data_IF_776055130282
#
_entry.id   IF_776055130282
#
_cell.length_a   1.000
_cell.length_b   1.000
_cell.length_c   1.000
_cell.angle_alpha   90.00
_cell.angle_beta   90.00
_cell.angle_gamma   90.00
#
_symmetry.space_group_name_H-M   'P 1'
#
loop_
_entity.id
_entity.type
_entity.pdbx_description
1 polymer ?
#
# COMPACT_ATOMS: atom_id res chain seq x y z
N UNK A 1 16.88 -9.55 8.86
CA UNK A 1 15.65 -8.94 9.16
C UNK A 1 15.80 -9.53 10.81
N UNK A 2 15.50 -8.54 11.50
CA UNK A 2 15.32 -8.92 13.03
C UNK A 2 13.47 -8.95 13.42
N UNK A 3 13.25 -10.11 13.60
CA UNK A 3 12.32 -9.85 14.19
C UNK A 3 11.74 -9.55 15.74
N UNK A 4 10.77 -8.21 15.63
CA UNK A 4 10.47 -7.76 17.26
C UNK A 4 9.09 -8.12 17.23
N UNK A 5 8.98 -8.88 18.58
CA UNK A 5 7.66 -9.86 19.11
C UNK A 5 7.26 -8.66 20.07
N UNK A 6 6.61 -7.73 19.39
CA UNK A 6 5.96 -6.74 20.13
C UNK A 6 4.60 -6.73 20.06
N UNK A 7 3.36 -6.71 21.22
CA UNK A 7 2.51 -7.32 21.11
C UNK A 7 1.49 -6.26 21.06
N UNK A 8 1.09 -5.69 19.88
CA UNK A 8 0.16 -4.82 19.15
C UNK A 8 -0.69 -5.60 18.89
N UNK A 9 -1.86 -6.04 19.43
CA UNK A 9 -3.13 -6.22 19.75
C UNK A 9 -4.26 -4.95 19.41
N UNK A 10 -4.12 -4.69 18.03
CA UNK A 10 -5.26 -3.80 17.98
C UNK A 10 -6.29 -3.81 17.30
N UNK A 11 -7.37 -3.92 17.86
CA UNK A 11 -8.73 -3.27 16.90
C UNK A 11 -8.32 -2.05 16.26
N UNK A 12 -8.39 -1.96 15.09
CA UNK A 12 -8.34 -1.38 13.95
C UNK A 12 -10.01 -0.80 14.09
N UNK A 13 -9.85 0.61 14.41
CA UNK A 13 -11.20 1.24 15.09
C UNK A 13 -12.04 1.47 13.85
N UNK A 14 -11.84 1.33 12.47
CA UNK A 14 -12.22 0.97 11.52
C UNK A 14 -12.96 -0.38 10.95
N UNK A 15 -12.37 -1.01 11.32
CA UNK A 15 -12.57 -2.70 11.47
C UNK A 15 -12.74 -3.39 12.29
N UNK A 16 -14.06 -4.34 12.19
CA UNK A 16 -14.36 -4.82 13.83
C UNK A 16 -13.24 -6.35 14.11
N UNK A 17 -12.14 -6.42 13.03
CA UNK A 17 -11.34 -7.83 13.85
C UNK A 17 -10.51 -7.13 14.75
N UNK A 18 -9.89 -8.06 15.19
CA UNK A 18 -8.50 -8.17 15.92
C UNK A 18 -7.28 -8.63 14.61
N UNK A 19 -6.30 -7.81 14.52
CA UNK A 19 -5.37 -7.93 14.14
C UNK A 19 -4.36 -7.89 14.68
N UNK A 20 -3.76 -9.04 14.79
CA UNK A 20 -1.73 -8.96 15.24
C UNK A 20 -1.26 -9.15 14.44
N UNK A 21 -0.34 -8.31 13.68
CA UNK A 21 1.00 -8.41 12.88
C UNK A 21 2.27 -8.86 13.85
N UNK A 22 3.08 -9.81 13.12
CA UNK A 22 4.13 -9.94 13.51
C UNK A 22 5.26 -8.68 12.44
N UNK A 23 5.93 -8.08 13.48
CA UNK A 23 7.10 -6.75 13.04
C UNK A 23 8.48 -7.15 12.98
N UNK A 24 8.87 -6.66 12.47
CA UNK A 24 10.53 -6.86 12.14
C UNK A 24 11.28 -5.41 11.70
N UNK A 25 12.30 -5.12 12.11
CA UNK A 25 13.33 -4.14 11.63
C UNK A 25 14.04 -5.06 10.24
N UNK A 26 14.12 -4.29 9.36
CA UNK A 26 14.12 -4.59 7.81
C UNK A 26 15.31 -3.74 7.21
N UNK A 27 16.78 -4.18 7.09
CA UNK A 27 17.28 -3.40 6.73
C UNK A 27 17.44 -2.89 5.30
N UNK A 28 17.76 -1.78 4.65
CA UNK A 28 17.73 -1.37 3.81
C UNK A 28 18.11 -2.59 2.41
N UNK A 29 18.87 -3.28 2.55
CA UNK A 29 19.31 -3.97 2.14
C UNK A 29 18.73 -5.72 1.72
N UNK A 30 17.61 -5.57 3.00
CA UNK A 30 16.67 -6.58 2.75
C UNK A 30 15.33 -6.85 2.66
N UNK A 31 15.47 -5.16 2.59
CA UNK A 31 13.81 -4.48 1.71
C UNK A 31 13.17 -5.05 0.42
N UNK A 32 13.54 -5.34 -0.47
CA UNK A 32 13.37 -6.55 -1.40
C UNK A 32 12.70 -7.79 -1.01
N UNK A 33 13.59 -8.57 -0.43
CA UNK A 33 13.26 -10.22 0.07
C UNK A 33 12.24 -9.78 1.31
N UNK A 34 12.23 -8.72 2.00
CA UNK A 34 11.12 -8.48 3.23
C UNK A 34 9.72 -8.47 1.92
N UNK A 35 9.62 -7.75 0.77
CA UNK A 35 8.43 -7.33 0.31
C UNK A 35 7.87 -8.42 -0.35
N UNK A 36 9.21 -9.30 -1.05
CA UNK A 36 8.56 -10.84 -1.46
C UNK A 36 7.90 -11.96 -0.94
N UNK A 37 8.54 -11.78 0.71
CA UNK A 37 8.05 -12.08 1.90
C UNK A 37 6.59 -11.61 2.28
N UNK A 38 5.76 -10.73 1.81
CA UNK A 38 5.01 -10.03 2.10
C UNK A 38 4.86 -8.74 3.39
N UNK A 39 6.11 -8.76 3.70
CA UNK A 39 6.14 -7.60 4.90
C UNK A 39 6.46 -6.36 3.92
N UNK A 40 5.34 -5.24 4.67
CA UNK A 40 5.64 -3.66 4.29
C UNK A 40 5.97 -2.86 5.22
N UNK A 41 6.68 -1.50 4.95
CA UNK A 41 6.83 -0.87 6.11
C UNK A 41 5.79 -0.16 6.63
N UNK A 42 5.70 -0.11 8.13
CA UNK A 42 5.04 0.57 8.96
C UNK A 42 4.51 2.33 8.41
N UNK A 43 4.04 3.16 8.70
CA UNK A 43 3.86 4.23 8.44
C UNK A 43 4.64 5.28 9.19
N UNK A 44 5.35 4.93 10.50
CA UNK A 44 5.09 5.94 11.68
C UNK A 44 6.45 4.20 12.22
N UNK A 45 7.66 5.61 12.27
CA UNK A 45 8.66 4.62 13.05
C UNK A 45 8.75 4.35 14.31
N UNK A 46 8.92 3.26 14.81
CA UNK A 46 9.25 2.37 16.43
C UNK A 46 10.31 2.53 17.02
N UNK A 47 10.25 3.36 17.93
CA UNK A 47 11.75 3.74 19.15
C UNK A 47 12.79 4.71 17.67
N UNK A 48 12.54 5.53 16.77
CA UNK A 48 13.05 6.35 15.66
C UNK A 48 13.51 5.35 14.75
N UNK A 49 13.51 3.66 14.74
CA UNK A 49 13.87 3.06 13.11
C UNK A 49 12.70 2.48 12.81
N UNK A 50 13.23 2.50 11.09
CA UNK A 50 11.92 1.85 10.49
C UNK A 50 11.71 0.55 11.03
N UNK A 51 10.38 -0.18 10.84
CA UNK A 51 9.89 -1.28 11.36
C UNK A 51 9.09 -1.65 10.11
N UNK A 52 8.63 -2.54 9.71
CA UNK A 52 7.91 -3.20 9.00
C UNK A 52 6.94 -4.39 9.23
N UNK A 53 5.90 -4.80 8.97
CA UNK A 53 4.54 -5.67 9.32
C UNK A 53 4.40 -6.37 8.54
N UNK A 54 4.27 -7.42 9.15
CA UNK A 54 3.52 -8.60 7.72
C UNK A 54 2.07 -9.15 7.83
N UNK A 55 1.32 -8.59 7.00
CA UNK A 55 -0.15 -8.80 6.90
C UNK A 55 -0.88 -10.19 6.01
N UNK A 56 -2.01 -10.30 5.69
CA UNK A 56 -2.24 -10.13 4.44
C UNK A 56 -1.98 -9.24 3.60
N UNK A 57 -0.74 -9.10 3.24
CA UNK A 57 -0.77 -7.91 2.50
C UNK A 57 -1.31 -7.82 1.00
N UNK A 58 -1.26 -6.72 -0.01
CA UNK A 58 -1.81 -6.97 -1.32
C UNK A 58 -1.13 -6.04 -2.01
N UNK A 59 -1.28 -6.80 -3.90
CA UNK A 59 -0.41 -5.86 -4.33
C UNK A 59 -1.22 -6.64 -6.08
N UNK A 60 -0.35 -5.49 -6.51
CA UNK A 60 -1.07 -5.54 -8.19
C UNK A 60 0.44 -5.78 -8.72
N UNK A 61 0.61 -6.80 -9.50
CA UNK A 61 1.54 -6.78 -10.22
C UNK A 61 1.58 -6.09 -11.46
N UNK A 62 2.15 -5.07 -11.72
CA UNK A 62 1.84 -4.36 -12.76
C UNK A 62 2.42 -4.65 -13.99
N UNK A 63 3.04 -5.38 -14.66
CA UNK A 63 3.05 -6.40 -15.71
C UNK A 63 1.76 -6.66 -16.29
N UNK A 64 0.62 -7.18 -15.46
CA UNK A 64 -0.50 -7.86 -15.67
C UNK A 64 -1.85 -6.78 -15.30
N UNK A 65 -1.33 -5.33 -14.91
CA UNK A 65 -2.23 -4.54 -15.10
C UNK A 65 -2.94 -4.14 -16.70
N UNK A 66 -4.40 -4.20 -16.58
CA UNK A 66 -4.60 -3.40 -17.11
C UNK A 66 -5.58 -2.01 -16.92
N UNK A 67 -5.63 -1.01 -17.60
CA UNK A 67 -6.64 -0.08 -16.98
C UNK A 67 -8.28 -0.13 -16.92
N UNK A 68 -9.34 -0.26 -15.91
CA UNK A 68 -10.51 -0.37 -15.86
C UNK A 68 -11.34 0.40 -16.22
N UNK A 69 -10.63 1.99 -15.84
CA UNK A 69 -11.65 2.56 -16.66
C UNK A 69 -11.08 3.21 -17.77
N UNK A 70 -12.28 3.47 -18.82
CA UNK A 70 -11.95 3.94 -20.41
C UNK A 70 -11.25 5.66 -20.33
N UNK A 71 -11.70 6.03 -19.19
CA UNK A 71 -11.76 7.52 -19.25
C UNK A 71 -11.65 8.41 -17.81
N UNK A 72 -11.03 8.69 -16.75
CA UNK A 72 -10.68 9.27 -15.75
C UNK A 72 -10.74 10.67 -15.53
N UNK A 73 -12.57 11.12 -15.55
CA UNK A 73 -13.15 11.71 -15.54
C UNK A 73 -13.94 11.96 -14.20
N UNK A 74 -14.00 13.08 -13.46
CA UNK A 74 -15.20 13.00 -12.67
C UNK A 74 -15.71 14.39 -12.65
N UNK A 75 -16.99 14.02 -12.69
CA UNK A 75 -17.85 15.27 -12.70
C UNK A 75 -17.95 15.67 -14.33
N UNK A 76 -17.47 14.71 -15.56
CA UNK A 76 -17.22 15.54 -16.83
C UNK A 76 -16.22 16.09 -16.88
N UNK A 77 -14.76 16.70 -16.06
CA UNK A 77 -13.79 17.07 -16.05
C UNK A 77 -12.61 15.80 -16.07
N UNK A 78 -11.76 16.04 -16.42
CA UNK A 78 -10.25 15.40 -16.55
C UNK A 78 -10.19 15.19 -15.25
N UNK A 79 -9.65 14.18 -14.51
CA UNK A 79 -9.08 13.98 -13.24
C UNK A 79 -7.50 14.14 -13.62
N UNK A 80 -6.66 14.77 -13.08
CA UNK A 80 -4.98 14.74 -13.23
C UNK A 80 -4.63 14.46 -12.09
N UNK A 81 -3.25 13.48 -11.79
CA UNK A 81 -2.09 13.49 -10.58
C UNK A 81 -1.35 14.58 -11.31
N UNK A 82 -0.51 14.76 -10.01
CA UNK A 82 0.53 15.51 -9.52
C UNK A 82 1.56 14.49 -8.83
N UNK A 83 2.72 14.35 -9.00
CA UNK A 83 3.61 14.31 -7.90
C UNK A 83 4.08 15.51 -7.03
N UNK A 84 3.93 15.43 -5.78
CA UNK A 84 5.19 16.25 -4.89
C UNK A 84 5.94 15.83 -3.68
N UNK A 85 7.01 16.36 -3.39
CA UNK A 85 8.17 16.15 -2.17
C UNK A 85 6.60 16.68 -0.91
N UNK A 86 7.29 15.90 0.19
CA UNK A 86 6.96 15.69 1.32
C UNK A 86 7.18 17.17 1.98
N UNK A 87 8.10 18.21 1.96
CA UNK A 87 8.36 19.38 2.08
C UNK A 87 7.44 20.54 1.18
N UNK A 88 7.17 20.41 0.06
CA UNK A 88 5.97 21.08 -0.54
C UNK A 88 5.00 20.58 -0.57
N UNK A 89 4.21 19.57 0.38
CA UNK A 89 2.83 19.46 0.74
C UNK A 89 2.36 20.01 1.71
N UNK A 90 2.85 21.11 2.68
CA UNK A 90 3.03 22.01 3.81
C UNK A 90 2.35 23.36 3.05
N UNK A 91 2.84 23.32 1.51
CA UNK A 91 2.36 24.95 1.11
C UNK A 91 0.41 24.14 0.34
N UNK A 92 0.12 23.48 0.46
CA UNK A 92 -1.02 22.89 0.20
C UNK A 92 -2.42 23.07 0.95
N UNK A 93 -2.88 24.26 0.40
CA UNK A 93 -4.10 24.33 2.40
C UNK A 93 -5.34 23.61 1.99
N UNK A 94 -5.67 22.69 0.84
CA UNK A 94 -6.94 21.77 0.77
C UNK A 94 -6.54 20.62 0.98
N UNK A 95 -5.29 19.90 1.63
CA UNK A 95 -5.01 18.73 2.21
C UNK A 95 -5.47 18.23 3.63
N UNK A 96 -5.20 19.16 4.90
CA UNK A 96 -5.66 19.13 5.44
C UNK A 96 -7.41 18.80 6.13
N UNK A 97 -8.26 19.61 5.15
CA UNK A 97 -9.37 19.50 5.05
C UNK A 97 -10.48 17.89 4.47
N UNK A 98 -9.20 17.73 3.34
CA UNK A 98 -9.53 16.43 2.74
C UNK A 98 -9.59 15.30 3.73
N UNK A 99 -8.22 15.09 4.41
CA UNK A 99 -7.85 14.18 5.39
C UNK A 99 -8.90 14.30 6.65
N UNK A 100 -9.31 15.32 6.56
CA UNK A 100 -10.40 15.33 8.31
C UNK A 100 -11.49 15.08 7.58
N UNK A 101 -12.42 15.38 6.71
CA UNK A 101 -13.70 14.91 5.77
C UNK A 101 -12.83 13.18 5.46
N UNK A 102 -12.41 12.80 5.31
CA UNK A 102 -12.00 11.59 5.30
C UNK A 102 -11.99 10.45 6.38
N UNK A 103 -11.32 11.23 7.54
CA UNK A 103 -11.33 10.66 9.05
C UNK A 103 -13.00 10.59 9.79
N UNK A 104 -13.46 11.22 9.12
CA UNK A 104 -15.30 11.87 9.87
C UNK A 104 -16.11 10.44 8.80
N UNK A 105 -15.90 10.75 7.93
CA UNK A 105 -16.48 9.79 6.91
C UNK A 105 -16.13 8.00 7.44
N UNK A 106 -15.17 7.35 7.43
CA UNK A 106 -14.58 6.45 8.37
C UNK A 106 -14.92 6.05 8.96
N UNK A 107 -15.12 7.12 10.28
CA UNK A 107 -15.69 6.54 11.76
C UNK A 107 -14.08 6.42 12.68
N UNK A 108 -13.07 6.94 12.07
CA UNK A 108 -11.32 7.03 12.72
C UNK A 108 -11.40 7.88 13.91
N UNK A 109 -10.99 7.14 15.33
CA UNK A 109 -11.00 7.90 16.16
C UNK A 109 -9.55 8.26 16.61
N UNK A 110 -8.67 7.68 16.21
CA UNK A 110 -6.85 7.38 16.38
C UNK A 110 -6.62 8.36 15.50
N UNK A 111 -6.06 9.46 15.49
CA UNK A 111 -5.46 10.21 14.48
C UNK A 111 -3.85 9.49 14.37
N UNK A 112 -4.23 8.90 13.05
CA UNK A 112 -3.28 8.63 11.57
C UNK A 112 -2.91 10.24 11.28
N UNK A 113 -2.16 11.10 11.52
CA UNK A 113 -1.89 12.14 10.86
C UNK A 113 -0.84 11.68 9.72
N UNK A 114 -0.93 11.63 8.10
CA UNK A 114 -0.47 11.59 7.36
C UNK A 114 0.94 12.23 7.39
N UNK A 115 0.42 13.55 7.44
CA UNK A 115 1.44 14.79 7.67
C UNK A 115 2.53 15.18 8.76
N UNK A 116 2.49 14.21 10.02
CA UNK A 116 3.65 14.31 10.75
C UNK A 116 4.56 13.52 10.96
N UNK A 117 4.60 12.10 10.03
CA UNK A 117 5.84 11.13 9.59
C UNK A 117 6.00 10.59 8.22
N UNK A 118 7.51 11.11 7.69
CA UNK A 118 7.70 11.00 6.56
C UNK A 118 8.88 10.23 6.82
N UNK A 119 9.20 9.19 6.00
CA UNK A 119 10.45 8.47 5.09
C UNK A 119 10.93 9.81 4.25
N UNK A 120 11.80 9.07 3.99
CA UNK A 120 12.97 9.78 2.91
C UNK A 120 12.69 9.73 1.22
N UNK A 121 12.16 8.17 1.69
CA UNK A 121 11.19 7.87 0.22
C UNK A 121 9.88 8.10 -0.15
N UNK A 122 9.13 9.08 1.22
CA UNK A 122 7.92 9.37 1.03
C UNK A 122 7.40 10.74 0.00
N UNK A 123 6.51 10.69 -1.04
CA UNK A 123 6.09 11.67 -0.98
C UNK A 123 4.95 11.59 -1.48
N UNK A 124 3.80 12.49 -1.91
CA UNK A 124 2.75 12.87 -2.33
C UNK A 124 1.62 12.99 -3.89
N UNK A 125 0.79 12.11 -4.22
CA UNK A 125 0.25 11.84 -5.57
C UNK A 125 -1.06 12.91 -5.25
N UNK A 126 -1.43 14.11 -6.05
CA UNK A 126 -2.35 14.89 -5.46
C UNK A 126 -3.17 14.75 -6.78
N UNK A 127 -4.44 14.57 -6.72
CA UNK A 127 -5.21 14.57 -7.72
C UNK A 127 -6.56 15.89 -7.95
N UNK A 128 -6.48 16.45 -8.84
CA UNK A 128 -7.23 17.31 -9.29
C UNK A 128 -7.85 17.45 -10.45
N UNK A 129 -8.71 18.38 -10.65
CA UNK A 129 -9.94 18.57 -11.98
C UNK A 129 -9.48 19.48 -13.11
N UNK A 130 -8.82 20.75 -12.42
CA UNK A 130 -8.94 22.26 -13.30
C UNK A 130 -7.28 22.82 -12.69
N UNK A 131 -7.38 23.07 -11.69
CA UNK A 131 -6.18 23.62 -11.10
C UNK A 131 -5.84 23.16 -9.81
N UNK A 132 -4.73 22.90 -9.75
CA UNK A 132 -4.08 22.34 -8.78
C UNK A 132 -4.38 22.46 -7.07
N UNK A 133 -4.84 23.83 -7.00
CA UNK A 133 -5.63 23.86 -5.79
C UNK A 133 -6.96 24.04 -5.71
N UNK A 134 -7.40 23.21 -6.68
CA UNK A 134 -8.75 22.26 -6.88
C UNK A 134 -8.74 20.53 -6.30
N UNK A 135 -8.00 20.73 -5.59
CA UNK A 135 -7.23 18.87 -5.33
C UNK A 135 -9.09 18.66 -4.48
N UNK A 136 -8.77 16.98 -5.10
CA UNK A 136 -10.04 16.21 -4.49
C UNK A 136 -9.51 15.33 -3.67
N UNK A 137 -8.19 14.69 -4.24
CA UNK A 137 -8.66 13.44 -3.29
C UNK A 137 -6.48 13.66 -3.34
N UNK A 138 -5.94 13.17 -2.41
CA UNK A 138 -3.99 12.70 -2.15
C UNK A 138 -4.34 11.51 -1.86
N UNK A 139 -2.91 11.29 -1.85
CA UNK A 139 -2.41 9.80 -1.28
C UNK A 139 -1.19 10.12 -1.17
N UNK A 140 -0.65 9.87 0.26
CA UNK A 140 0.35 9.53 0.76
C UNK A 140 1.41 8.33 -0.32
N UNK A 141 2.52 8.61 -1.21
CA UNK A 141 3.18 7.21 -1.63
C UNK A 141 4.44 6.97 -0.83
N UNK A 142 4.39 5.71 -0.73
CA UNK A 142 5.72 5.39 -0.13
C UNK A 142 6.39 4.54 -1.64
N UNK A 143 7.80 4.50 -1.39
CA UNK A 143 8.38 4.09 -2.47
C UNK A 143 9.68 2.94 -2.13
N UNK A 144 9.46 2.02 -2.37
CA UNK A 144 10.57 0.61 -2.53
C UNK A 144 11.55 0.60 -3.54
N UNK A 145 12.49 0.47 -3.57
CA UNK A 145 13.89 1.16 -4.62
C UNK A 145 14.22 -0.97 -4.66
N UNK A 146 14.06 -0.94 -5.87
CA UNK A 146 14.78 -2.28 -6.41
C UNK A 146 16.31 -2.12 -6.61
N UNK A 147 16.66 -2.71 -5.69
CA UNK A 147 18.25 -3.66 -5.54
C UNK A 147 18.18 -4.24 -6.52
N UNK A 148 19.27 -4.28 -6.98
CA UNK A 148 20.02 -5.99 -7.81
C UNK A 148 21.46 -5.88 -7.11
N UNK A 149 21.22 -7.38 -6.86
CA UNK A 149 22.67 -7.67 -6.39
C UNK A 149 23.35 -8.24 -7.66
N UNK A 150 24.83 -7.11 -8.03
CA UNK A 150 25.21 -7.46 -9.49
C UNK A 150 26.90 -8.42 -8.79
N UNK A 151 27.07 -8.94 -9.06
CA UNK A 151 28.28 -10.06 -8.94
C UNK A 151 29.51 -8.46 -10.08
N UNK A 152 30.42 -7.92 -9.25
CA UNK A 152 31.48 -7.32 -9.68
C UNK A 152 32.64 -8.52 -10.34
N UNK A 153 33.46 -7.42 -10.74
CA UNK A 153 34.63 -8.51 -11.49
C UNK A 153 35.63 -9.00 -10.88
N UNK A 154 35.41 -8.82 -9.71
CA UNK A 154 36.35 -9.57 -8.59
C UNK A 154 35.59 -10.19 -7.84
N UNK A 155 34.42 -10.93 -7.94
CA UNK A 155 33.31 -11.65 -7.64
C UNK A 155 33.16 -11.67 -6.09
N UNK A 156 32.90 -10.36 -6.31
CA UNK A 156 32.00 -9.48 -4.74
C UNK A 156 30.75 -8.93 -5.36
N UNK A 157 29.61 -9.36 -4.36
CA UNK A 157 28.40 -8.86 -4.38
C UNK A 157 28.48 -7.39 -4.40
N UNK A 158 27.92 -6.05 -5.27
CA UNK A 158 27.95 -4.88 -4.92
C UNK A 158 26.49 -4.56 -5.55
N UNK A 159 25.89 -3.95 -4.81
CA UNK A 159 24.65 -3.37 -4.73
C UNK A 159 24.98 -1.99 -5.87
N UNK A 160 24.24 -2.38 -7.11
CA UNK A 160 23.64 -1.10 -7.54
C UNK A 160 22.18 -0.83 -7.00
N UNK A 161 21.88 0.68 -6.68
CA UNK A 161 20.46 1.07 -6.22
C UNK A 161 20.66 1.98 -8.16
N UNK A 162 19.69 1.52 -8.65
CA UNK A 162 19.37 1.85 -9.69
C UNK A 162 19.71 3.18 -10.10
N UNK A 163 20.32 3.46 -11.22
CA UNK A 163 21.07 4.95 -11.08
C UNK A 163 19.65 5.44 -11.92
N UNK A 164 19.01 6.95 -11.49
CA UNK A 164 18.42 7.99 -12.03
C UNK A 164 18.67 7.99 -13.60
N UNK A 165 20.02 7.69 -13.87
CA UNK A 165 20.04 8.28 -15.06
C UNK A 165 20.24 6.86 -16.13
N UNK A 166 20.14 6.17 -15.52
CA UNK A 166 19.99 4.56 -16.85
C UNK A 166 18.88 3.99 -17.27
N UNK A 167 18.44 4.45 -18.30
CA UNK A 167 17.01 4.01 -18.89
C UNK A 167 16.27 2.63 -19.04
N UNK A 168 17.32 1.69 -19.13
CA UNK A 168 17.05 0.35 -19.02
C UNK A 168 16.62 -0.25 -17.88
N UNK A 169 16.95 0.31 -16.33
CA UNK A 169 16.76 -0.44 -15.64
C UNK A 169 15.24 -0.08 -14.91
N UNK A 170 15.14 -1.13 -14.29
CA UNK A 170 13.92 -1.26 -13.41
C UNK A 170 14.43 -0.65 -12.40
N UNK A 171 13.33 0.83 -11.56
CA UNK A 171 13.63 1.41 -10.83
C UNK A 171 12.99 1.45 -9.40
N UNK A 172 11.93 0.85 -9.18
CA UNK A 172 11.54 0.76 -8.42
C UNK A 172 10.46 -0.56 -7.93
N UNK A 173 11.02 -1.56 -6.89
CA UNK A 173 10.70 -2.59 -6.50
C UNK A 173 8.68 -2.53 -6.63
N UNK A 174 8.35 -1.61 -5.92
CA UNK A 174 7.04 -0.88 -5.75
C UNK A 174 6.66 0.12 -5.34
N UNK A 175 5.71 0.66 -5.18
CA UNK A 175 4.97 1.52 -4.63
C UNK A 175 3.91 1.04 -3.51
N UNK A 176 3.70 1.84 -2.29
CA UNK A 176 2.84 1.57 -1.93
C UNK A 176 1.67 2.92 -1.27
N UNK A 177 0.15 2.72 -1.58
CA UNK A 177 -0.24 3.96 -1.26
C UNK A 177 -1.52 3.61 0.07
N UNK A 178 -1.77 4.57 0.67
CA UNK A 178 -3.16 5.40 1.11
C UNK A 178 -3.88 6.52 1.11
N UNK A 179 -4.79 6.18 -0.11
CA UNK A 179 -5.80 7.19 -0.56
C UNK A 179 -6.76 8.12 0.40
N UNK A 180 -6.51 9.36 0.17
CA UNK A 180 -7.64 10.07 0.92
C UNK A 180 -8.49 10.52 0.13
N UNK A 181 -9.68 10.78 0.32
CA UNK A 181 -10.56 11.41 -0.58
C UNK A 181 -12.11 11.82 -0.09
N UNK A 182 -12.62 13.30 -0.91
CA UNK A 182 -14.15 13.47 -0.09
C UNK A 182 -15.19 12.18 -0.05
N UNK A 183 -15.16 11.26 -1.34
CA UNK A 183 -16.00 10.55 -1.52
C UNK A 183 -15.78 9.25 -2.60
N UNK A 184 -16.38 8.18 -2.29
CA UNK A 184 -15.76 6.57 -2.49
C UNK A 184 -15.72 6.67 -4.29
N UNK A 185 -16.85 7.14 -5.16
CA UNK A 185 -16.71 7.04 -6.12
C UNK A 185 -15.25 7.38 -6.86
N UNK A 186 -14.60 8.26 -6.49
CA UNK A 186 -13.07 8.77 -6.34
C UNK A 186 -12.07 7.90 -6.54
N UNK A 187 -12.28 7.17 -4.83
CA UNK A 187 -11.11 6.12 -4.78
C UNK A 187 -10.45 4.82 -5.61
N UNK A 188 -11.68 5.07 -6.54
CA UNK A 188 -11.35 3.43 -7.20
C UNK A 188 -10.37 4.06 -8.56
N UNK A 189 -10.97 5.37 -9.15
CA UNK A 189 -10.88 5.94 -10.22
C UNK A 189 -9.42 7.03 -10.04
N UNK A 190 -9.07 7.45 -8.99
CA UNK A 190 -7.85 7.62 -7.96
C UNK A 190 -6.58 6.55 -8.17
N UNK A 191 -7.00 5.55 -7.40
CA UNK A 191 -6.32 3.60 -7.46
C UNK A 191 -6.06 3.70 -9.12
N UNK A 192 -6.91 3.81 -10.20
CA UNK A 192 -6.23 3.14 -11.51
C UNK A 192 -5.81 4.05 -12.09
N UNK A 193 -5.47 5.18 -12.03
CA UNK A 193 -4.47 6.59 -12.24
C UNK A 193 -2.99 6.05 -11.28
N UNK A 194 -3.27 5.97 -10.29
CA UNK A 194 -2.32 5.59 -9.29
C UNK A 194 -1.22 4.47 -9.95
N UNK A 195 -2.24 3.13 -10.25
CA UNK A 195 -1.56 1.92 -11.29
C UNK A 195 -1.37 2.56 -11.89
N UNK A 196 -1.83 3.34 -13.21
CA UNK A 196 -1.17 3.38 -14.19
C UNK A 196 0.12 4.80 -14.57
N UNK A 197 0.20 5.70 -13.60
CA UNK A 197 1.48 6.60 -13.02
C UNK A 197 2.80 5.06 -12.53
N UNK A 198 2.61 4.48 -11.81
CA UNK A 198 3.50 3.81 -11.21
C UNK A 198 3.58 2.91 -12.38
N UNK A 199 3.08 2.35 -13.31
CA UNK A 199 3.57 1.33 -14.31
C UNK A 199 4.39 2.09 -15.59
N UNK A 200 4.21 2.87 -15.42
CA UNK A 200 4.51 4.45 -16.16
C UNK A 200 6.27 4.80 -15.88
N UNK A 201 6.32 4.97 -14.34
CA UNK A 201 7.11 4.42 -13.50
C UNK A 201 8.16 3.37 -13.20
N UNK A 202 7.84 2.31 -14.09
CA UNK A 202 8.59 1.30 -14.17
C UNK A 202 8.84 0.30 -12.66
N UNK A 203 7.93 0.46 -11.83
CA UNK A 203 7.46 -0.45 -10.54
C UNK A 203 7.10 -1.85 -11.38
N UNK A 204 7.74 -2.78 -10.59
CA UNK A 204 7.29 -3.85 -10.21
C UNK A 204 5.90 -4.24 -10.03
N UNK A 205 5.75 -3.36 -8.93
CA UNK A 205 4.24 -3.89 -7.97
C UNK A 205 3.72 -2.79 -7.73
N UNK A 206 2.42 -2.87 -7.01
CA UNK A 206 1.67 -1.65 -6.42
C UNK A 206 0.94 -1.95 -5.31
N UNK A 207 1.82 -1.99 -4.16
CA UNK A 207 1.13 -2.36 -2.57
C UNK A 207 -0.10 -1.43 -2.70
N UNK A 208 -1.11 -2.20 -1.70
CA UNK A 208 -2.07 -1.67 -0.86
C UNK A 208 -2.83 -1.92 -0.01
N UNK A 209 -1.78 -2.47 1.00
CA UNK A 209 -1.86 -2.77 2.77
C UNK A 209 -2.48 -3.22 2.57
N UNK A 210 -2.91 -4.27 3.74
CA UNK A 210 -3.64 -5.03 4.47
C UNK A 210 -4.69 -5.30 3.63
N UNK A 211 -5.40 -6.60 3.52
CA UNK A 211 -6.15 -7.02 2.94
C UNK A 211 -7.12 -8.31 4.12
N UNK A 212 -7.80 -7.58 4.65
CA UNK A 212 -9.03 -7.82 5.50
C UNK A 212 -10.42 -7.27 5.47
N UNK A 213 -11.25 -8.33 5.69
CA UNK A 213 -12.94 -7.80 5.56
C UNK A 213 -13.52 -7.49 4.49
N UNK A 214 -14.72 -7.65 4.19
CA UNK A 214 -15.45 -7.12 3.22
C UNK A 214 -15.26 -5.83 2.60
N UNK A 215 -14.66 -5.09 3.28
CA UNK A 215 -13.83 -3.71 3.16
C UNK A 215 -12.81 -3.48 2.14
N UNK A 216 -11.95 -4.75 2.44
CA UNK A 216 -10.78 -4.83 1.16
C UNK A 216 -11.08 -5.81 0.07
N UNK A 217 -11.83 -5.97 -0.36
CA UNK A 217 -12.89 -6.93 -1.73
C UNK A 217 -12.62 -6.07 -2.96
N UNK A 218 -12.45 -4.89 -2.97
CA UNK A 218 -12.37 -3.77 -3.91
C UNK A 218 -11.13 -4.14 -4.69
N UNK A 219 -10.04 -4.54 -3.83
CA UNK A 219 -8.44 -4.48 -3.77
C UNK A 219 -8.70 -5.79 -5.62
N UNK A 220 -9.15 -6.97 -5.04
CA UNK A 220 -9.26 -7.92 -6.01
C UNK A 220 -9.80 -7.97 -7.11
N UNK A 221 -10.66 -6.96 -7.56
CA UNK A 221 -11.17 -6.18 -8.77
C UNK A 221 -10.09 -6.13 -9.89
N UNK A 222 -9.30 -5.87 -9.36
CA UNK A 222 -7.65 -5.37 -10.40
C UNK A 222 -6.83 -6.69 -11.16
N UNK A 223 -6.85 -6.26 -12.48
CA UNK A 223 -6.04 -7.33 -13.22
C UNK A 223 -4.70 -7.50 -12.14
N UNK A 224 -3.92 -8.42 -12.55
CA UNK A 224 -2.51 -8.50 -11.41
C UNK A 224 -2.81 -8.68 -9.97
N UNK A 225 -3.59 -8.38 -9.45
CA UNK A 225 -3.86 -8.71 -8.02
C UNK A 225 -3.47 -9.70 -7.43
N UNK A 226 -2.97 -9.78 -5.99
CA UNK A 226 -1.87 -10.85 -5.49
C UNK A 226 -1.94 -10.21 -4.33
N UNK A 227 -2.58 -11.67 -3.35
CA UNK A 227 -2.46 -11.77 -2.13
C UNK A 227 -1.54 -12.52 -0.93
N UNK A 228 -0.65 -12.05 -0.03
CA UNK A 228 0.18 -12.64 0.65
C UNK A 228 -0.79 -13.48 1.67
N UNK A 229 -0.36 -15.07 1.32
CA UNK A 229 -1.39 -16.44 2.34
C UNK A 229 -0.65 -16.77 3.74
N UNK A 230 0.93 -15.97 4.32
CA UNK A 230 1.84 -16.23 5.27
C UNK A 230 3.11 -17.05 4.21
N UNK A 231 2.57 -17.24 3.26
CA UNK A 231 3.76 -18.76 2.66
C UNK A 231 4.32 -18.12 1.06
N UNK A 232 3.34 -17.65 0.39
CA UNK A 232 3.40 -17.30 -0.97
C UNK A 232 2.67 -16.22 -1.39
N UNK A 233 2.51 -15.59 -2.57
CA UNK A 233 1.95 -14.07 -3.02
C UNK A 233 1.07 -15.61 -3.87
N UNK A 234 -0.38 -15.18 -3.54
CA UNK A 234 -1.71 -15.87 -4.29
C UNK A 234 -2.26 -15.19 -5.09
N UNK A 235 -2.74 -15.86 -6.18
CA UNK A 235 -3.51 -14.81 -7.42
C UNK A 235 -5.12 -15.15 -6.96
N UNK A 236 -5.28 -16.18 -6.30
CA UNK A 236 -6.66 -16.86 -6.22
C UNK A 236 -7.71 -15.85 -5.21
N UNK A 237 -8.02 -14.86 -6.24
CA UNK A 237 -9.15 -13.87 -5.83
C UNK A 237 -10.31 -14.55 -4.90
N UNK A 238 -10.85 -15.49 -5.58
CA UNK A 238 -12.08 -16.22 -4.94
C UNK A 238 -11.70 -16.60 -3.22
N UNK A 239 -10.87 -16.90 -3.48
CA UNK A 239 -10.26 -17.54 -1.56
C UNK A 239 -10.17 -16.02 -0.65
N UNK A 240 -9.46 -15.36 -1.54
CA UNK A 240 -9.51 -13.89 -0.83
C UNK A 240 -10.56 -13.34 -0.34
N UNK A 241 -11.39 -13.51 -1.28
CA UNK A 241 -12.37 -12.69 -0.98
C UNK A 241 -13.38 -13.72 -0.15
N UNK A 242 -13.23 -15.01 -0.05
CA UNK A 242 -13.59 -15.81 0.88
C UNK A 242 -13.66 -15.62 2.59
N UNK A 243 -12.02 -15.16 2.49
CA UNK A 243 -11.47 -14.77 4.09
C UNK A 243 -12.02 -13.55 4.58
N UNK A 244 -11.81 -12.66 3.50
CA UNK A 244 -12.51 -11.44 3.64
C UNK A 244 -13.88 -11.28 4.01
N UNK A 245 -14.53 -11.88 3.77
CA UNK A 245 -16.10 -12.23 4.21
C UNK A 245 -16.16 -13.01 5.67
N UNK A 246 -15.04 -13.95 6.01
CA UNK A 246 -14.85 -14.67 7.23
C UNK A 246 -14.36 -13.72 8.18
N UNK A 247 -13.18 -12.80 7.94
CA UNK A 247 -13.11 -11.86 9.20
C UNK A 247 -14.32 -10.86 9.30
N UNK A 248 -14.76 -10.79 8.49
CA UNK A 248 -16.57 -9.47 8.97
C UNK A 248 -17.17 -9.96 9.74
N UNK A 249 -17.05 -11.61 9.93
CA UNK A 249 -17.52 -12.57 11.18
C UNK A 249 -17.25 -12.49 12.64
N UNK A 250 -16.20 -12.34 11.98
CA UNK A 250 -14.96 -12.48 13.90
C UNK A 250 -15.33 -10.58 14.36
N UNK A 251 -15.87 -11.34 15.47
CA UNK A 251 -15.98 -9.78 16.75
C UNK A 251 -15.52 -10.30 18.04
N UNK A 252 -14.83 -11.05 18.29
CA UNK A 252 -13.86 -11.67 19.32
C UNK A 252 -12.94 -12.44 19.26
N UNK A 253 -12.33 -12.91 20.05
CA UNK A 253 -10.91 -13.60 19.90
C UNK A 253 -11.27 -15.32 19.94
N UNK A 254 -12.66 -15.28 20.46
CA UNK A 254 -13.30 -16.48 20.56
C UNK A 254 -13.81 -17.00 19.27
N UNK A 255 -14.43 -16.31 18.46
CA UNK A 255 -14.96 -16.70 17.04
C UNK A 255 -13.87 -17.08 16.40
N UNK A 256 -12.32 -16.35 16.66
CA UNK A 256 -11.05 -16.91 15.36
C UNK A 256 -11.22 -18.86 15.18
N UNK A 257 -11.57 -19.27 16.43
CA UNK A 257 -11.34 -20.71 16.83
C UNK A 257 -12.58 -21.12 15.81
N UNK A 258 -13.26 -20.30 15.20
CA UNK A 258 -14.36 -20.80 14.28
C UNK A 258 -13.58 -20.84 12.79
N UNK A 259 -13.16 -19.61 12.51
CA UNK A 259 -12.04 -19.70 11.15
C UNK A 259 -11.85 -21.12 11.14
N UNK A 260 -12.78 -21.74 9.77
CA UNK A 260 -12.29 -22.99 9.56
C UNK A 260 -10.92 -22.80 9.21
N UNK A 261 -10.23 -23.70 9.45
CA UNK A 261 -8.34 -24.22 8.69
C UNK A 261 -8.26 -23.86 7.23
N UNK A 262 -8.90 -23.00 6.38
CA UNK A 262 -8.66 -22.77 5.39
C UNK A 262 -7.45 -23.02 4.54
N UNK A 263 -6.28 -22.45 5.86
CA UNK A 263 -4.89 -22.09 5.36
C UNK A 263 -4.30 -23.50 5.12
N UNK A 264 -4.65 -24.53 5.50
CA UNK A 264 -3.98 -25.95 5.55
C UNK A 264 -4.73 -26.95 5.00
N UNK A 265 -5.56 -26.19 3.78
CA UNK A 265 -5.72 -26.99 2.66
C UNK A 265 -4.96 -27.18 1.29
N UNK A 266 -4.18 -25.42 1.53
CA UNK A 266 -3.54 -24.88 0.42
C UNK A 266 -2.19 -25.50 -0.06
N UNK A 267 -1.51 -26.91 0.13
CA UNK A 267 -0.75 -27.36 -0.07
C UNK A 267 -0.72 -27.48 -1.51
#
# INVERSE_FOLDING_TARGET
MKLIFDHIFGKQEHQDIIVCNPLAEVMEEEENEALEEGWLALDYPINGKEVYYQSRSTRINLDCYKPRFSSHKLNGKNLKVKEIEANEMIKLVGLPKIYHNYMKRKKFTKDYNPFKHFHGRDSFLIFYTEAVDKIVAFTKLKKYHYQEDTMNQFGQYTRQIGDPNNDEAMWWAGFESVIHCNKEPISQLTLDIELQWAKEHRAAYFYMGAGYETSSMYKSKWNGFQWWTGTKWSKSKKLYQKLCRSDSRVKSLQDVSMIPSLLLHTS
#
